data_IF_496279062406
#
_entry.id   IF_496279062406
#
_cell.length_a   1.000
_cell.length_b   1.000
_cell.length_c   1.000
_cell.angle_alpha   90.00
_cell.angle_beta   90.00
_cell.angle_gamma   90.00
#
_symmetry.space_group_name_H-M   'P 1'
#
loop_
_entity.id
_entity.type
_entity.pdbx_description
1 polymer ?
#
# COMPACT_ATOMS: atom_id res chain seq x y z
N UNK A 1 4.26 18.30 17.00
CA UNK A 1 3.65 17.70 15.67
C UNK A 1 4.30 18.44 14.37
N UNK A 2 5.08 17.57 13.76
CA UNK A 2 5.52 18.37 12.15
C UNK A 2 4.43 18.35 11.18
N UNK A 3 4.52 18.90 10.54
CA UNK A 3 3.68 19.45 9.16
C UNK A 3 3.75 18.19 8.54
N UNK A 4 3.99 17.62 8.45
CA UNK A 4 4.04 16.17 7.45
C UNK A 4 3.26 15.16 8.08
N UNK A 5 3.68 14.94 9.45
CA UNK A 5 2.39 13.78 10.53
C UNK A 5 1.05 14.35 10.70
N UNK A 6 0.67 15.85 10.77
CA UNK A 6 -0.34 16.27 10.34
C UNK A 6 -1.27 16.07 9.06
N UNK A 7 -0.77 16.17 8.12
CA UNK A 7 -0.85 16.01 6.92
C UNK A 7 -0.90 14.60 6.45
N UNK A 8 -0.47 13.65 7.17
CA UNK A 8 -0.45 11.94 7.28
C UNK A 8 -1.87 11.51 8.27
N UNK A 9 -1.80 12.45 9.08
CA UNK A 9 -3.49 11.93 9.87
C UNK A 9 -5.45 12.71 9.18
N UNK A 10 -4.63 13.48 8.49
CA UNK A 10 -5.76 14.15 7.63
C UNK A 10 -5.89 13.19 6.51
N UNK A 11 -4.94 12.75 5.41
CA UNK A 11 -4.89 12.09 4.46
C UNK A 11 -5.49 10.66 5.22
N UNK A 12 -5.49 10.16 6.04
CA UNK A 12 -5.89 8.64 6.71
C UNK A 12 -7.51 9.14 7.06
N UNK A 13 -7.68 9.95 7.57
CA UNK A 13 -9.59 10.24 7.99
C UNK A 13 -10.14 10.52 6.67
N UNK A 14 -8.92 11.01 5.56
CA UNK A 14 -9.97 10.93 4.19
C UNK A 14 -10.79 9.57 3.36
N UNK A 15 -9.35 9.12 3.83
CA UNK A 15 -9.03 7.15 3.35
C UNK A 15 -9.86 6.72 3.86
N UNK A 16 -10.47 6.98 5.51
CA UNK A 16 -11.01 6.51 6.17
C UNK A 16 -13.02 6.53 5.88
N UNK A 17 -12.99 8.11 5.43
CA UNK A 17 -14.51 8.56 5.06
C UNK A 17 -14.87 7.83 3.88
N UNK A 18 -13.57 7.53 2.43
CA UNK A 18 -14.14 6.57 1.49
C UNK A 18 -14.53 5.35 1.63
N UNK A 19 -13.56 5.24 2.94
CA UNK A 19 -13.86 3.60 3.09
C UNK A 19 -15.54 2.65 3.50
N UNK A 20 -15.26 4.25 4.48
CA UNK A 20 -17.08 3.97 5.18
C UNK A 20 -18.43 4.31 4.36
N UNK A 21 -18.02 5.48 3.53
CA UNK A 21 -18.80 5.48 1.85
C UNK A 21 -18.76 4.32 1.20
N UNK A 22 -17.75 3.70 0.95
CA UNK A 22 -17.80 2.46 -0.16
C UNK A 22 -18.69 1.48 0.52
N UNK A 23 -18.58 1.29 1.86
CA UNK A 23 -19.59 0.35 2.85
C UNK A 23 -20.76 0.72 2.75
N UNK A 24 -21.24 2.18 2.95
CA UNK A 24 -22.11 2.48 2.90
C UNK A 24 -22.62 2.30 4.32
N UNK A 25 -22.14 2.88 5.09
CA UNK A 25 -21.99 3.36 6.42
C UNK A 25 -21.55 4.65 7.16
N UNK A 26 -22.42 5.61 7.76
CA UNK A 26 -22.63 6.92 7.99
C UNK A 26 -21.38 6.21 9.33
N UNK A 27 -20.73 7.45 10.14
CA UNK A 27 -19.64 7.62 10.98
C UNK A 27 -20.68 6.86 12.50
N UNK A 28 -21.67 7.48 12.49
CA UNK A 28 -22.80 6.84 13.59
C UNK A 28 -23.03 5.29 13.94
N UNK A 29 -23.47 4.82 12.55
CA UNK A 29 -23.29 3.55 11.77
C UNK A 29 -22.44 2.42 12.45
N UNK A 30 -21.09 2.76 11.90
CA UNK A 30 -20.04 2.31 12.22
C UNK A 30 -19.81 1.79 13.77
N UNK A 31 -19.66 3.53 14.00
CA UNK A 31 -19.67 2.93 16.06
C UNK A 31 -20.20 2.07 16.52
N UNK A 32 -21.61 2.40 16.32
CA UNK A 32 -22.27 1.38 16.39
C UNK A 32 -22.13 0.07 16.39
N UNK A 33 -22.25 -0.29 15.52
CA UNK A 33 -21.86 -1.69 14.45
C UNK A 33 -20.73 -2.34 15.09
N UNK A 34 -19.57 -1.58 15.51
CA UNK A 34 -17.90 -2.06 15.64
C UNK A 34 -17.69 -1.74 17.26
N UNK A 35 -19.01 -1.74 17.85
CA UNK A 35 -19.04 -1.04 19.48
C UNK A 35 -17.57 -0.32 20.26
N UNK A 36 -17.53 1.10 19.38
CA UNK A 36 -16.46 2.07 19.07
C UNK A 36 -17.18 3.11 19.74
N UNK A 37 -16.12 4.09 20.32
CA UNK A 37 -16.83 5.36 20.62
C UNK A 37 -17.06 6.30 19.10
N UNK A 38 -17.65 7.12 18.92
CA UNK A 38 -18.15 7.71 18.38
C UNK A 38 -17.16 9.15 18.58
N UNK A 39 -16.96 9.46 19.60
CA UNK A 39 -16.11 10.55 19.92
C UNK A 39 -14.90 10.37 19.42
N UNK A 40 -13.93 9.20 19.60
CA UNK A 40 -12.80 8.56 19.17
C UNK A 40 -12.76 8.66 17.41
N UNK A 41 -13.75 8.09 16.62
CA UNK A 41 -13.75 7.47 15.33
C UNK A 41 -13.88 9.04 14.93
N UNK A 42 -14.79 9.75 15.13
CA UNK A 42 -14.83 11.16 14.65
C UNK A 42 -13.65 12.38 14.62
N UNK A 43 -12.41 12.26 15.70
CA UNK A 43 -11.42 12.31 15.46
C UNK A 43 -10.44 11.54 14.34
N UNK A 44 -10.40 10.40 14.00
CA UNK A 44 -9.46 10.07 13.15
C UNK A 44 -10.29 10.46 11.40
N UNK A 45 -11.82 10.44 11.48
CA UNK A 45 -11.98 10.86 10.54
C UNK A 45 -11.51 12.48 9.69
N UNK A 46 -11.51 13.24 11.28
CA UNK A 46 -11.06 14.61 11.17
C UNK A 46 -9.25 14.77 10.98
N UNK A 47 -8.85 13.88 11.25
CA UNK A 47 -7.49 13.92 11.48
C UNK A 47 -6.54 14.31 12.50
N UNK A 48 -7.71 14.13 13.56
CA UNK A 48 -7.17 15.34 15.04
C UNK A 48 -6.28 13.89 15.66
N UNK A 49 -6.69 12.54 15.27
CA UNK A 49 -5.93 11.10 15.92
C UNK A 49 -5.67 10.29 14.70
N UNK A 50 -4.54 9.21 14.75
CA UNK A 50 -4.58 8.62 13.80
C UNK A 50 -5.52 7.54 14.60
N UNK A 51 -5.90 6.83 13.57
CA UNK A 51 -6.71 5.87 13.38
C UNK A 51 -5.94 4.63 14.19
N UNK A 52 -6.99 4.16 14.94
CA UNK A 52 -6.57 3.22 15.84
C UNK A 52 -6.18 1.53 15.29
N UNK A 53 -5.47 0.86 15.97
CA UNK A 53 -4.94 -0.48 15.39
C UNK A 53 -6.22 -1.26 16.18
N UNK A 54 -7.00 -0.55 17.37
CA UNK A 54 -7.98 -1.83 17.50
C UNK A 54 -9.16 -1.39 16.85
N UNK A 55 -9.43 0.03 16.24
CA UNK A 55 -10.54 0.26 15.61
C UNK A 55 -9.97 -0.65 14.08
N UNK A 56 -8.88 -0.56 13.62
CA UNK A 56 -8.68 -1.79 12.48
C UNK A 56 -9.12 -3.00 13.01
N UNK A 57 -8.43 -3.82 13.77
CA UNK A 57 -8.95 -4.70 14.20
C UNK A 57 -10.59 -5.19 14.05
N UNK A 58 -10.92 -4.43 14.41
CA UNK A 58 -12.11 -4.39 14.53
C UNK A 58 -13.34 -4.82 13.63
N UNK A 59 -12.10 -3.65 12.89
CA UNK A 59 -12.87 -3.28 10.99
C UNK A 59 -13.11 -4.33 10.53
N UNK A 60 -12.20 -5.02 10.39
CA UNK A 60 -11.26 -6.03 10.04
C UNK A 60 -12.29 -7.66 10.29
N UNK A 61 -12.52 -7.58 11.64
CA UNK A 61 -13.23 -8.87 11.79
C UNK A 61 -14.69 -8.74 11.81
N UNK A 62 -15.29 -8.10 11.53
CA UNK A 62 -16.81 -7.33 11.13
C UNK A 62 -16.82 -7.11 9.65
N UNK A 63 -16.02 -6.84 8.86
CA UNK A 63 -16.38 -6.09 7.47
C UNK A 63 -15.71 -6.77 6.36
N UNK A 64 -15.78 -6.57 5.50
CA UNK A 64 -15.02 -6.99 4.20
C UNK A 64 -14.16 -6.77 3.83
N UNK A 65 -13.29 -5.88 4.93
CA UNK A 65 -12.28 -4.59 4.62
C UNK A 65 -10.68 -5.40 5.02
N UNK A 66 -9.22 -5.13 4.51
CA UNK A 66 -8.16 -5.71 5.15
C UNK A 66 -7.87 -4.62 5.27
N UNK A 67 -6.46 -4.62 6.67
CA UNK A 67 -5.72 -3.63 7.28
C UNK A 67 -5.15 -2.78 6.17
N UNK A 68 -4.73 -3.45 5.08
CA UNK A 68 -4.14 -2.49 3.78
C UNK A 68 -5.68 -1.17 3.24
N UNK A 69 -6.39 -1.59 3.85
CA UNK A 69 -7.18 -0.51 3.06
C UNK A 69 -7.87 0.54 4.16
N UNK A 70 -6.50 0.42 5.55
CA UNK A 70 -6.71 1.89 6.38
C UNK A 70 -5.23 2.73 5.87
N UNK A 71 -4.50 2.38 5.23
CA UNK A 71 -3.21 2.68 5.29
C UNK A 71 -3.10 3.74 4.14
N UNK A 72 -2.69 4.80 4.58
CA UNK A 72 -2.64 6.12 3.17
C UNK A 72 -1.28 5.31 2.28
N UNK A 73 -1.48 4.83 0.88
CA UNK A 73 -0.60 4.56 -0.31
C UNK A 73 -0.19 6.11 -0.57
N UNK A 74 1.52 6.07 -0.47
CA UNK A 74 2.38 7.09 -0.73
C UNK A 74 2.24 6.87 -2.44
N UNK A 75 1.86 7.90 -3.19
CA UNK A 75 1.85 7.98 -4.87
C UNK A 75 3.24 7.93 -5.39
N UNK A 76 4.23 7.57 -5.52
CA UNK A 76 5.72 7.63 -6.40
C UNK A 76 5.12 8.05 -7.30
N UNK A 77 4.37 8.20 -8.39
CA UNK A 77 4.25 8.59 -9.16
C UNK A 77 4.37 9.96 -10.00
N UNK A 78 4.48 10.64 -11.30
CA UNK A 78 3.91 11.98 -11.59
C UNK A 78 2.94 11.56 -12.12
N UNK A 79 1.90 12.74 -11.70
CA UNK A 79 0.17 12.67 -12.65
C UNK A 79 0.05 11.46 -12.93
N UNK A 80 0.11 10.26 -12.10
CA UNK A 80 -0.33 9.05 -12.25
C UNK A 80 0.68 8.40 -13.51
N UNK A 81 2.05 8.75 -13.57
CA UNK A 81 3.14 8.18 -14.54
C UNK A 81 4.31 8.13 -13.86
N UNK A 82 4.54 6.92 -14.04
CA UNK A 82 6.15 6.57 -13.70
C UNK A 82 6.69 5.91 -14.65
N UNK A 83 8.27 6.74 -15.01
CA UNK A 83 9.37 6.08 -15.81
C UNK A 83 10.30 5.24 -15.34
N UNK A 84 11.08 4.47 -15.86
CA UNK A 84 12.45 3.85 -15.54
C UNK A 84 13.04 3.91 -16.97
N UNK A 85 14.49 4.39 -17.03
CA UNK A 85 15.55 4.33 -18.01
C UNK A 85 15.88 3.11 -18.22
N UNK A 86 15.96 2.52 -19.07
CA UNK A 86 17.15 1.13 -19.48
C UNK A 86 18.08 1.46 -18.90
N UNK A 87 18.91 2.19 -18.42
CA UNK A 87 20.24 2.01 -17.51
C UNK A 87 20.13 2.16 -16.77
N UNK A 88 19.07 2.84 -15.74
CA UNK A 88 18.68 2.41 -14.43
C UNK A 88 17.99 1.16 -13.87
N UNK A 89 17.30 0.22 -15.14
CA UNK A 89 16.95 -1.06 -15.22
C UNK A 89 18.50 -1.75 -14.93
N UNK A 90 19.57 -1.44 -16.14
CA UNK A 90 20.61 -2.09 -15.90
C UNK A 90 21.67 -2.47 -14.84
N UNK A 91 21.97 -0.68 -13.76
CA UNK A 91 22.00 -0.54 -12.86
C UNK A 91 21.27 -1.83 -11.95
N UNK A 92 20.54 -2.20 -12.12
CA UNK A 92 19.68 -2.60 -10.92
C UNK A 92 19.75 -4.72 -11.21
N UNK A 93 20.51 -4.67 -12.38
CA UNK A 93 21.05 -6.12 -12.22
C UNK A 93 21.12 -7.19 -11.44
N UNK A 94 20.82 -8.30 -11.08
CA UNK A 94 21.16 -8.97 -10.36
C UNK A 94 21.29 -10.54 -10.75
N UNK A 95 22.51 -11.23 -10.71
CA UNK A 95 22.60 -12.42 -11.35
C UNK A 95 22.64 -13.47 -10.26
N UNK A 96 21.32 -14.52 -10.65
CA UNK A 96 21.08 -15.70 -9.70
C UNK A 96 21.60 -16.78 -10.05
N UNK A 97 22.90 -17.55 -9.61
CA UNK A 97 23.10 -18.64 -9.94
C UNK A 97 22.30 -20.15 -9.47
N UNK A 98 22.48 -21.35 -10.35
CA UNK A 98 22.12 -22.25 -9.98
C UNK A 98 22.62 -23.59 -10.44
N UNK A 99 23.31 -24.54 -9.23
CA UNK A 99 24.12 -25.51 -9.69
C UNK A 99 25.51 -25.16 -9.79
N UNK A 100 25.83 -23.88 -9.08
CA UNK A 100 27.34 -22.97 -9.69
C UNK A 100 27.69 -22.45 -10.48
N UNK A 101 26.60 -22.63 -11.70
CA UNK A 101 26.50 -21.48 -13.03
C UNK A 101 25.66 -20.26 -12.71
N UNK A 102 25.87 -19.36 -13.21
CA UNK A 102 25.17 -18.07 -13.87
C UNK A 102 23.96 -18.48 -14.38
N UNK A 103 22.52 -18.45 -13.74
CA UNK A 103 21.31 -19.01 -14.82
C UNK A 103 20.55 -17.75 -15.21
N UNK A 104 20.26 -16.92 -14.52
CA UNK A 104 19.40 -15.90 -14.53
C UNK A 104 19.84 -14.55 -14.48
N UNK A 105 19.74 -13.39 -14.87
CA UNK A 105 19.52 -12.17 -15.19
C UNK A 105 18.48 -11.34 -14.86
N UNK A 106 18.32 -10.99 -13.40
CA UNK A 106 17.49 -10.29 -13.47
C UNK A 106 17.43 -8.44 -13.65
N UNK A 107 16.43 -8.01 -13.55
CA UNK A 107 16.55 -6.08 -13.92
C UNK A 107 15.12 -6.31 -13.00
N UNK A 108 15.10 -4.93 -12.44
CA UNK A 108 14.14 -4.42 -11.98
C UNK A 108 13.59 -3.50 -13.55
N UNK A 109 11.94 -3.50 -13.49
CA UNK A 109 11.51 -2.37 -14.57
C UNK A 109 10.49 -1.70 -13.67
N UNK A 110 10.33 -1.01 -14.48
CA UNK A 110 9.08 0.38 -13.05
C UNK A 110 7.95 -0.21 -12.41
N UNK A 111 8.49 -0.24 -11.29
CA UNK A 111 7.80 -0.42 -10.08
C UNK A 111 7.27 1.33 -9.53
N UNK A 112 5.58 0.81 -9.05
CA UNK A 112 5.11 1.79 -8.05
C UNK A 112 4.26 1.40 -6.75
N UNK A 113 4.40 2.37 -5.92
CA UNK A 113 3.64 1.86 -4.55
C UNK A 113 1.96 1.72 -4.99
N UNK A 114 1.54 2.31 -5.92
CA UNK A 114 -0.11 2.38 -5.95
C UNK A 114 -0.56 1.12 -7.03
N UNK A 115 0.31 0.14 -7.72
CA UNK A 115 -0.06 -1.38 -7.87
C UNK A 115 0.46 -2.04 -6.92
N UNK A 116 -0.13 -3.57 -6.99
CA UNK A 116 0.75 -4.52 -6.74
C UNK A 116 1.29 -5.58 -7.39
N UNK A 117 1.77 -5.25 -8.59
CA UNK A 117 2.40 -5.47 -10.06
C UNK A 117 3.27 -5.58 -9.77
N UNK A 118 4.59 -6.48 -9.57
CA UNK A 118 6.08 -6.47 -9.66
C UNK A 118 6.55 -7.00 -10.71
N UNK A 119 6.21 -6.34 -11.90
CA UNK A 119 7.14 -6.50 -12.84
C UNK A 119 8.11 -7.03 -13.17
N UNK A 120 8.97 -7.84 -13.46
CA UNK A 120 10.64 -8.30 -14.06
C UNK A 120 11.15 -8.54 -15.53
N UNK A 121 12.43 -7.72 -15.58
CA UNK A 121 12.84 -8.25 -16.74
C UNK A 121 13.54 -9.39 -16.34
N UNK A 122 13.84 -10.58 -17.42
CA UNK A 122 14.52 -11.71 -17.03
C UNK A 122 15.34 -12.25 -17.98
N UNK A 123 16.25 -12.29 -18.04
CA UNK A 123 17.32 -13.13 -18.98
C UNK A 123 17.71 -14.31 -18.70
N UNK A 124 17.43 -15.42 -19.29
CA UNK A 124 18.08 -16.85 -19.36
C UNK A 124 19.34 -16.33 -19.85
N UNK A 125 20.64 -17.28 -19.20
CA UNK A 125 22.18 -17.55 -19.49
C UNK A 125 22.43 -18.38 -19.66
N UNK A 126 21.98 -19.40 -19.08
CA UNK A 126 22.65 -21.05 -19.69
C UNK A 126 21.25 -21.61 -19.79
N UNK A 127 21.60 -22.70 -20.61
CA UNK A 127 20.31 -23.75 -20.39
C UNK A 127 20.59 -25.24 -20.60
N UNK A 128 19.71 -25.68 -19.26
CA UNK A 128 20.21 -27.14 -19.21
C UNK A 128 19.84 -28.09 -20.13
N UNK A 129 20.57 -28.57 -20.80
CA UNK A 129 20.14 -29.85 -21.37
C UNK A 129 19.72 -31.33 -20.78
N UNK A 130 18.89 -32.06 -21.23
CA UNK A 130 18.34 -32.63 -20.62
C UNK A 130 19.15 -34.11 -20.38
#
# INVERSE_FOLDING_TARGET
MSQKENSEKIKAGSNLRGLLNDLKRRPEDAAKELDFPIEELNKFLEGDKEVSFEFISKACRKWPVNERDFFVVKDDTYLGIKKMTEETSQESSRIMQRAGNDYYEYRDTVLTTVTTFRPEWIKQLCFVED
#
